data_IF_233084955031
#
_entry.id   IF_233084955031
#
_cell.length_a   1.000
_cell.length_b   1.000
_cell.length_c   1.000
_cell.angle_alpha   90.00
_cell.angle_beta   90.00
_cell.angle_gamma   90.00
#
_symmetry.space_group_name_H-M   'P 1'
#
loop_
_entity.id
_entity.type
_entity.pdbx_description
1 polymer ?
#
# COMPACT_ATOMS: atom_id res chain seq x y z
N UNK A 1 11.50 -47.86 35.07
CA UNK A 1 11.79 -46.31 34.47
C UNK A 1 10.79 -46.13 33.50
N UNK A 2 10.40 -44.60 34.03
CA UNK A 2 9.40 -44.02 32.68
C UNK A 2 9.84 -42.50 33.34
N UNK A 3 10.53 -42.12 32.62
CA UNK A 3 10.56 -40.54 33.02
C UNK A 3 9.75 -39.80 32.42
N UNK A 4 8.56 -38.29 32.86
CA UNK A 4 8.25 -38.28 32.05
C UNK A 4 9.02 -36.75 31.52
N UNK A 5 8.76 -36.52 30.12
CA UNK A 5 9.74 -35.56 29.69
C UNK A 5 8.92 -33.94 30.27
N UNK A 6 9.48 -32.94 30.99
CA UNK A 6 9.45 -31.72 31.21
C UNK A 6 8.64 -30.80 30.42
N UNK A 7 7.74 -29.84 31.27
CA UNK A 7 6.52 -28.76 31.07
C UNK A 7 7.35 -27.66 29.64
N UNK A 8 8.46 -27.42 29.70
CA UNK A 8 9.26 -26.37 28.93
C UNK A 8 8.60 -26.06 27.33
N UNK A 9 9.13 -27.24 26.28
CA UNK A 9 9.04 -27.46 25.59
C UNK A 9 7.19 -27.35 24.80
N UNK A 10 6.21 -27.65 25.71
CA UNK A 10 5.07 -27.88 25.21
C UNK A 10 4.17 -26.69 24.62
N UNK A 11 4.95 -25.60 25.92
CA UNK A 11 4.55 -24.03 25.75
C UNK A 11 4.76 -23.22 24.29
N UNK A 12 5.79 -23.37 24.02
CA UNK A 12 6.71 -22.78 23.00
C UNK A 12 6.55 -23.68 21.82
N UNK A 13 6.07 -24.76 21.54
CA UNK A 13 5.58 -25.67 20.92
C UNK A 13 4.49 -24.64 20.31
N UNK A 14 3.07 -24.72 21.35
CA UNK A 14 1.88 -24.11 21.75
C UNK A 14 1.75 -22.76 20.94
N UNK A 15 2.74 -21.94 21.16
CA UNK A 15 2.76 -20.58 20.99
C UNK A 15 3.29 -20.36 19.38
N UNK A 16 4.15 -21.00 18.75
CA UNK A 16 4.69 -21.77 17.50
C UNK A 16 3.41 -21.78 16.69
N UNK A 17 2.68 -23.03 17.11
CA UNK A 17 1.42 -22.95 16.58
C UNK A 17 0.02 -22.26 16.02
N UNK A 18 0.12 -21.43 17.69
CA UNK A 18 -1.13 -20.38 17.27
C UNK A 18 -0.53 -19.45 16.44
N UNK A 19 0.96 -18.95 16.58
CA UNK A 19 1.64 -17.88 15.22
C UNK A 19 1.16 -18.07 13.95
N UNK A 20 1.53 -19.67 14.10
CA UNK A 20 1.57 -20.18 12.42
C UNK A 20 -0.38 -20.59 12.23
N UNK A 21 -1.08 -20.51 13.10
CA UNK A 21 -2.05 -20.62 12.87
C UNK A 21 -3.21 -19.26 12.49
N UNK A 22 -2.19 -18.27 13.13
CA UNK A 22 -3.19 -16.64 12.80
C UNK A 22 -2.38 -16.27 11.47
N UNK A 23 -1.47 -16.88 11.35
CA UNK A 23 -0.82 -16.35 10.05
C UNK A 23 -1.87 -16.16 9.12
N UNK A 24 -2.03 -17.88 8.99
CA UNK A 24 -2.96 -18.54 7.90
C UNK A 24 -4.36 -18.24 8.07
N UNK A 25 -4.91 -17.33 8.83
CA UNK A 25 -6.10 -17.00 8.99
C UNK A 25 -6.37 -15.46 8.85
N UNK A 26 -4.81 -14.64 8.22
CA UNK A 26 -4.81 -13.50 8.06
C UNK A 26 -5.28 -13.45 6.49
N UNK A 27 -6.86 -12.95 6.48
CA UNK A 27 -7.39 -12.77 5.50
C UNK A 27 -7.15 -11.51 4.64
N UNK A 28 -6.15 -11.64 3.16
CA UNK A 28 -6.14 -10.01 2.45
C UNK A 28 -7.05 -9.39 2.60
N UNK A 29 -6.69 -8.10 3.29
CA UNK A 29 -7.17 -6.79 3.14
C UNK A 29 -7.46 -6.08 2.04
N UNK A 30 -8.46 -6.54 1.08
CA UNK A 30 -9.00 -5.50 -0.12
C UNK A 30 -9.14 -4.84 0.07
N UNK A 31 -8.15 -3.48 0.31
CA UNK A 31 -8.60 -2.28 0.19
C UNK A 31 -8.66 -2.32 -1.14
N UNK A 32 -9.38 -1.38 -1.76
CA UNK A 32 -9.58 -0.99 -3.11
C UNK A 32 -8.65 0.39 -2.98
N UNK A 33 -7.39 0.33 -3.23
CA UNK A 33 -6.69 0.88 -2.98
C UNK A 33 -6.76 1.70 -4.48
N UNK A 34 -6.34 3.61 -3.78
CA UNK A 34 -5.72 4.50 -5.02
C UNK A 34 -5.07 3.96 -5.97
N UNK A 35 -4.52 4.02 -7.56
CA UNK A 35 -4.13 3.40 -8.54
C UNK A 35 -3.74 4.67 -9.07
N UNK A 36 -2.47 4.65 -9.67
CA UNK A 36 -2.12 5.46 -11.06
C UNK A 36 -2.41 4.26 -12.37
N UNK A 37 -3.11 4.84 -13.04
CA UNK A 37 -3.53 4.54 -14.47
C UNK A 37 -2.84 5.02 -15.60
N UNK A 38 -3.01 4.76 -17.00
CA UNK A 38 -3.06 5.21 -18.13
C UNK A 38 -1.50 5.91 -18.44
N UNK A 39 -0.14 5.33 -16.94
CA UNK A 39 0.54 6.16 -17.67
C UNK A 39 1.57 6.49 -18.74
N UNK A 40 1.70 8.00 -19.30
CA UNK A 40 2.34 8.04 -20.35
C UNK A 40 3.73 9.00 -20.23
N UNK A 41 4.97 8.75 -20.56
CA UNK A 41 6.01 9.48 -20.42
C UNK A 41 6.03 10.07 -21.57
N UNK A 42 6.59 11.37 -21.99
CA UNK A 42 6.90 12.26 -23.32
C UNK A 42 7.81 13.08 -23.45
N UNK A 43 8.76 12.82 -24.05
CA UNK A 43 9.95 13.87 -24.05
C UNK A 43 9.49 15.31 -24.94
N UNK A 44 9.90 16.28 -24.36
CA UNK A 44 8.91 17.45 -25.04
C UNK A 44 10.79 18.72 -24.82
N UNK A 45 11.66 18.83 -25.82
CA UNK A 45 13.15 18.78 -25.47
C UNK A 45 13.59 18.55 -24.88
N UNK A 46 14.28 19.09 -23.51
CA UNK A 46 14.93 18.78 -22.72
C UNK A 46 14.02 18.60 -21.29
N UNK A 47 12.90 18.32 -21.19
CA UNK A 47 11.66 17.88 -20.25
C UNK A 47 11.23 16.51 -20.49
N UNK A 48 11.15 16.09 -19.55
CA UNK A 48 9.98 14.72 -19.72
C UNK A 48 8.74 15.33 -18.66
N UNK A 49 7.76 14.85 -19.53
CA UNK A 49 6.24 14.92 -19.43
C UNK A 49 5.78 13.92 -19.01
N UNK A 50 5.46 13.61 -17.87
CA UNK A 50 4.71 12.43 -17.58
C UNK A 50 2.78 12.93 -17.41
N UNK A 51 2.09 12.16 -17.64
CA UNK A 51 0.54 12.10 -17.73
C UNK A 51 -0.24 10.53 -17.18
N UNK A 52 -0.45 10.63 -16.18
CA UNK A 52 -1.32 9.97 -15.42
C UNK A 52 -2.76 10.03 -15.14
N UNK A 53 -3.39 8.93 -14.87
CA UNK A 53 -4.95 8.92 -14.47
C UNK A 53 -4.56 8.48 -13.22
N UNK A 54 -5.49 9.56 -12.48
CA UNK A 54 -5.87 8.82 -10.83
C UNK A 54 -7.38 7.81 -10.68
N UNK A 55 -7.58 6.38 -10.14
CA UNK A 55 -7.85 5.53 -10.06
C UNK A 55 -8.60 5.30 -8.22
N UNK A 56 -9.63 4.36 -8.18
CA UNK A 56 -9.84 4.05 -7.37
C UNK A 56 -9.97 5.09 -5.62
N UNK A 57 -9.72 6.64 -6.08
CA UNK A 57 -9.38 7.18 -4.87
C UNK A 57 -10.64 7.63 -3.99
N UNK A 58 -11.92 7.39 -4.72
CA UNK A 58 -13.14 8.14 -4.26
C UNK A 58 -13.53 6.78 -3.21
N UNK A 59 -14.14 6.91 -2.29
CA UNK A 59 -14.92 5.93 -1.26
C UNK A 59 -16.68 6.25 -1.72
N UNK A 60 -17.68 5.17 -2.09
CA UNK A 60 -18.89 5.45 -2.47
C UNK A 60 -19.45 6.37 -1.02
N UNK A 61 -19.04 6.74 -0.11
CA UNK A 61 -19.01 7.19 1.13
C UNK A 61 -18.84 9.12 1.01
N UNK A 62 -17.41 8.76 0.20
CA UNK A 62 -16.97 10.44 -0.65
C UNK A 62 -17.47 10.96 -1.33
N UNK A 63 -17.78 9.74 -2.66
CA UNK A 63 -19.38 10.11 -3.57
C UNK A 63 -20.10 10.83 -3.19
N UNK A 64 -21.21 9.61 -2.14
CA UNK A 64 -22.39 10.29 -1.56
C UNK A 64 -22.23 11.76 -0.50
N UNK A 65 -21.04 11.77 -0.30
CA UNK A 65 -20.72 13.35 0.96
C UNK A 65 -20.64 14.71 -0.26
N UNK A 66 -19.69 14.29 -1.45
CA UNK A 66 -19.57 15.41 -2.57
C UNK A 66 -20.86 15.39 -3.47
N UNK A 67 -22.16 14.55 -3.84
CA UNK A 67 -23.40 15.35 -4.26
C UNK A 67 -24.39 15.66 -3.13
N UNK A 68 -23.93 14.80 -1.83
CA UNK A 68 -24.82 15.39 -0.65
C UNK A 68 -24.70 17.36 -0.60
N UNK A 69 -23.06 18.07 -1.33
CA UNK A 69 -22.73 19.02 -1.23
C UNK A 69 -21.93 19.64 -0.14
N UNK A 70 -21.30 18.22 0.31
CA UNK A 70 -20.28 18.18 1.18
C UNK A 70 -18.86 18.75 0.53
N UNK A 71 -18.59 19.73 1.41
CA UNK A 71 -17.09 20.45 0.38
C UNK A 71 -16.46 19.20 0.92
N UNK A 72 -15.39 19.00 0.04
CA UNK A 72 -14.05 17.86 0.44
C UNK A 72 -13.03 17.97 -0.12
N UNK A 73 -11.72 18.40 0.04
CA UNK A 73 -10.67 18.61 0.04
C UNK A 73 -9.80 17.20 -0.25
N UNK A 74 -9.23 16.88 -1.81
CA UNK A 74 -8.56 16.31 -1.82
C UNK A 74 -7.35 16.99 -2.13
N UNK A 75 -5.70 16.14 -1.27
CA UNK A 75 -4.54 16.22 -1.76
C UNK A 75 -4.14 14.82 -1.93
N UNK A 76 -3.62 15.62 -3.32
CA UNK A 76 -2.43 13.95 -4.21
C UNK A 76 -1.09 14.51 -3.95
N UNK A 77 -0.24 13.49 -3.30
CA UNK A 77 1.05 13.63 -3.03
C UNK A 77 1.74 12.41 -3.98
N UNK A 78 2.23 12.69 -5.70
CA UNK A 78 2.84 12.05 -6.39
C UNK A 78 4.53 12.44 -6.58
N UNK A 79 4.94 11.17 -6.38
CA UNK A 79 6.85 10.92 -6.74
C UNK A 79 7.06 10.20 -7.82
N UNK A 80 8.32 11.07 -8.00
CA UNK A 80 8.59 10.10 -9.06
C UNK A 80 10.13 9.85 -8.74
N UNK A 81 10.74 8.55 -9.44
CA UNK A 81 11.61 7.90 -8.44
C UNK A 81 12.18 7.06 -9.27
N UNK A 82 13.86 7.22 -9.28
CA UNK A 82 14.49 6.54 -10.18
C UNK A 82 14.40 4.94 -9.77
N UNK A 83 14.71 3.88 -9.85
CA UNK A 83 14.22 2.64 -9.74
C UNK A 83 16.07 2.27 -10.08
N UNK A 84 16.19 1.59 -8.90
CA UNK A 84 18.13 1.26 -9.07
C UNK A 84 18.00 -0.08 -8.37
N UNK A 85 18.58 -1.02 -9.14
CA UNK A 85 18.97 -2.14 -8.60
C UNK A 85 19.84 -2.15 -7.41
N UNK A 86 19.54 -2.73 -6.51
CA UNK A 86 20.83 -3.85 -5.44
C UNK A 86 20.44 -2.58 -4.50
N UNK A 87 19.89 -0.70 -4.27
CA UNK A 87 20.11 0.15 -3.95
C UNK A 87 18.57 0.32 -3.07
N UNK A 88 18.83 1.87 -2.79
CA UNK A 88 16.98 2.61 -2.25
C UNK A 88 16.65 3.46 -3.76
N UNK A 89 15.67 3.57 -4.35
CA UNK A 89 15.35 4.44 -5.53
C UNK A 89 15.30 6.18 -4.79
N UNK A 90 15.46 6.42 -5.86
CA UNK A 90 16.42 7.75 -5.85
C UNK A 90 15.36 9.16 -6.13
N UNK A 91 14.73 9.77 -5.07
CA UNK A 91 13.90 10.50 -5.41
C UNK A 91 14.03 11.60 -6.37
N UNK A 92 13.71 12.08 -7.38
CA UNK A 92 13.82 12.78 -8.89
C UNK A 92 13.29 13.80 -8.59
N UNK A 93 11.94 13.55 -7.87
CA UNK A 93 10.83 14.64 -8.14
C UNK A 93 9.54 14.68 -7.30
N UNK A 94 9.13 15.53 -6.26
CA UNK A 94 7.60 15.31 -5.65
C UNK A 94 6.88 16.88 -6.47
N UNK A 95 5.64 16.15 -6.23
CA UNK A 95 4.04 17.22 -6.95
C UNK A 95 3.45 16.92 -5.67
N UNK A 96 2.93 18.23 -5.19
CA UNK A 96 1.47 18.50 -4.07
C UNK A 96 0.46 19.03 -4.56
N UNK A 97 -0.20 18.35 -4.91
CA UNK A 97 -1.59 18.86 -5.37
C UNK A 97 -2.75 19.22 -4.91
N UNK A 98 -3.72 19.92 -4.09
CA UNK A 98 -4.28 20.73 -3.49
C UNK A 98 -6.08 20.86 -4.12
#
# INVERSE_FOLDING_TARGET
MSCAPFPGNRLKTALVMIFLMGSLLATPAWAEEARLTDIVATSAGEHLLIYFRVTGCFTEEMIKAIENGINTTFTFFIGLYEVRDFQRDENIAELRVT
#
